data_IF_834141035806
#
_entry.id   IF_834141035806
#
_cell.length_a   1.000
_cell.length_b   1.000
_cell.length_c   1.000
_cell.angle_alpha   90.00
_cell.angle_beta   90.00
_cell.angle_gamma   90.00
#
_symmetry.space_group_name_H-M   'P 1'
#
loop_
_entity.id
_entity.type
_entity.pdbx_description
1 polymer ?
#
# COMPACT_ATOMS: atom_id res chain seq x y z
N UNK A 1 -10.86 2.62 2.97
CA UNK A 1 -11.63 2.40 2.62
C UNK A 1 -11.32 0.51 2.16
N UNK A 2 -10.44 0.41 1.35
CA UNK A 2 -10.15 -1.09 0.32
C UNK A 2 -9.60 -1.78 1.97
N UNK A 3 -8.82 -1.64 2.66
CA UNK A 3 -8.60 -2.68 3.75
C UNK A 3 -9.67 -2.61 4.71
N UNK A 4 -10.40 -1.41 4.90
CA UNK A 4 -11.98 -2.05 5.64
C UNK A 4 -12.44 -3.19 4.92
N UNK A 5 -13.23 -2.41 4.04
CA UNK A 5 -14.05 -3.66 2.77
C UNK A 5 -12.69 -5.03 3.43
N UNK A 6 -11.78 -5.26 2.55
CA UNK A 6 -10.99 -6.39 2.98
C UNK A 6 -11.41 -7.00 4.22
N UNK A 7 -11.37 -6.26 5.39
CA UNK A 7 -11.28 -6.88 6.98
C UNK A 7 -12.91 -7.39 6.62
N UNK A 8 -13.82 -6.56 6.06
CA UNK A 8 -15.46 -7.33 6.07
C UNK A 8 -15.37 -8.58 5.25
N UNK A 9 -14.61 -8.45 4.68
CA UNK A 9 -14.78 -10.13 3.71
C UNK A 9 -14.23 -10.47 4.06
N UNK A 10 -13.20 -10.80 5.07
CA UNK A 10 -12.08 -11.98 5.21
C UNK A 10 -11.89 -11.97 6.24
N UNK A 11 -12.20 -11.11 7.94
CA UNK A 11 -11.63 -11.27 8.84
C UNK A 11 -13.02 -10.39 9.75
N UNK A 12 -14.36 -10.67 9.56
CA UNK A 12 -15.79 -10.32 10.23
C UNK A 12 -15.49 -8.97 10.76
N UNK A 13 -15.11 -7.83 10.01
CA UNK A 13 -14.81 -6.81 9.63
C UNK A 13 -13.83 -6.12 11.19
N UNK A 14 -12.99 -6.97 11.73
CA UNK A 14 -12.01 -6.63 12.55
C UNK A 14 -10.39 -7.27 12.52
N UNK A 15 -9.55 -6.05 11.74
CA UNK A 15 -8.31 -6.24 11.90
C UNK A 15 -7.13 -5.63 12.88
N UNK A 16 -8.02 -5.86 14.24
CA UNK A 16 -7.06 -5.66 15.48
C UNK A 16 -5.77 -7.43 15.27
N UNK A 17 -4.70 -7.06 15.77
CA UNK A 17 -3.54 -8.26 15.18
C UNK A 17 -3.38 -8.76 14.27
N UNK A 18 -3.89 -8.25 13.03
CA UNK A 18 -3.72 -8.63 11.66
C UNK A 18 -2.98 -7.37 10.99
N UNK A 19 -2.39 -7.91 9.94
CA UNK A 19 -1.05 -6.67 9.29
C UNK A 19 -1.15 -6.81 7.77
N UNK A 20 -0.93 -5.81 7.23
CA UNK A 20 -1.05 -6.08 5.67
C UNK A 20 0.57 -6.10 5.37
N UNK A 21 1.29 -7.11 3.92
CA UNK A 21 2.33 -6.33 3.58
C UNK A 21 2.18 -6.01 2.29
N UNK A 22 3.02 -4.81 2.00
CA UNK A 22 2.68 -3.96 0.57
C UNK A 22 4.03 -3.52 0.13
N UNK A 23 4.05 -2.61 -1.05
CA UNK A 23 5.19 -2.05 -1.26
C UNK A 23 4.38 -0.78 -2.06
N UNK A 24 5.79 0.35 -2.50
CA UNK A 24 5.80 1.74 -2.57
C UNK A 24 4.85 2.69 -1.94
N UNK A 25 6.13 3.61 -1.35
CA UNK A 25 5.86 4.89 -0.33
C UNK A 25 5.99 6.43 -1.61
N UNK A 26 5.79 6.13 -2.47
CA UNK A 26 5.56 7.10 -3.41
C UNK A 26 4.25 8.05 -2.95
N UNK A 27 3.90 8.94 -4.07
CA UNK A 27 2.65 9.36 -4.12
C UNK A 27 1.47 9.35 -3.76
N UNK A 28 1.33 7.92 -4.62
CA UNK A 28 -0.48 7.03 -4.24
C UNK A 28 0.07 5.98 -3.30
N UNK A 29 1.33 5.41 -3.02
CA UNK A 29 1.31 4.49 -2.60
C UNK A 29 1.80 4.83 -0.68
N UNK A 30 2.38 6.07 -0.89
CA UNK A 30 2.68 6.48 0.83
C UNK A 30 1.08 6.75 1.52
N UNK A 31 -0.17 6.78 0.93
CA UNK A 31 -1.11 6.62 1.82
C UNK A 31 -1.41 5.32 2.58
N UNK A 32 -0.70 4.16 1.98
CA UNK A 32 -1.30 3.16 2.37
C UNK A 32 -1.19 2.57 3.79
N UNK A 33 0.32 3.13 4.88
CA UNK A 33 0.58 3.02 5.89
C UNK A 33 -0.52 3.53 6.76
N UNK A 34 -0.40 4.91 6.51
CA UNK A 34 -1.82 5.21 7.31
C UNK A 34 -3.00 5.04 7.24
N UNK A 35 -3.45 4.07 5.94
CA UNK A 35 -4.68 4.07 5.78
C UNK A 35 -4.85 2.59 6.66
N UNK A 36 -3.95 1.65 6.55
CA UNK A 36 -4.02 0.55 7.40
C UNK A 36 -4.32 0.42 8.97
N UNK A 37 -3.31 1.91 9.77
CA UNK A 37 -3.44 1.75 11.26
C UNK A 37 -4.84 2.48 11.22
N UNK A 38 -5.20 3.45 10.59
CA UNK A 38 -6.55 4.00 10.52
C UNK A 38 -7.64 2.85 10.48
N UNK A 39 -7.19 1.23 9.92
CA UNK A 39 -8.16 0.47 9.76
C UNK A 39 -7.96 -0.23 11.23
N UNK A 40 -7.34 -0.29 11.78
CA UNK A 40 -6.70 -0.96 12.50
C UNK A 40 -5.30 -2.12 12.56
N UNK A 41 -5.27 -2.48 11.24
CA UNK A 41 -4.22 -3.48 11.15
C UNK A 41 -3.14 -3.04 11.10
N UNK A 42 -1.73 -3.50 11.79
CA UNK A 42 -0.06 -3.33 11.39
C UNK A 42 -0.01 -3.11 9.47
N UNK A 43 1.10 -2.53 9.44
CA UNK A 43 1.52 -2.94 8.33
C UNK A 43 2.94 -2.89 7.98
N UNK A 44 3.81 -3.87 7.03
CA UNK A 44 4.86 -3.77 6.53
C UNK A 44 5.49 -3.31 5.00
N UNK A 45 5.68 -1.95 5.11
CA UNK A 45 5.85 -0.91 3.92
C UNK A 45 7.42 -1.27 3.27
N UNK A 46 7.36 -1.85 2.29
CA UNK A 46 8.83 -1.71 1.33
C UNK A 46 8.65 -0.56 0.46
N UNK A 47 10.09 0.00 0.42
CA UNK A 47 10.42 0.85 -0.17
C UNK A 47 12.23 1.31 -0.40
N UNK A 48 12.47 1.54 -1.90
CA UNK A 48 13.53 1.47 -2.16
C UNK A 48 14.44 2.92 -2.44
N UNK A 49 13.44 3.92 -2.09
CA UNK A 49 13.98 5.02 -1.61
C UNK A 49 14.05 5.75 -0.47
N UNK A 50 15.21 5.67 0.30
CA UNK A 50 14.91 5.95 1.57
C UNK A 50 14.86 7.42 1.77
N UNK A 51 14.49 8.15 0.75
CA UNK A 51 13.77 9.87 0.71
C UNK A 51 12.34 9.62 1.00
N UNK A 52 11.78 8.63 0.17
CA UNK A 52 10.19 8.32 0.36
C UNK A 52 10.01 8.03 1.88
N UNK A 53 10.76 7.21 2.41
CA UNK A 53 10.88 6.36 3.67
C UNK A 53 11.17 7.78 4.64
N UNK A 54 11.59 8.39 4.65
CA UNK A 54 12.26 9.76 5.55
C UNK A 54 11.10 11.15 5.37
N UNK A 55 10.53 10.79 4.10
CA UNK A 55 9.21 11.85 4.36
C UNK A 55 7.98 11.14 4.75
N UNK A 56 7.64 10.17 4.60
CA UNK A 56 6.62 9.32 5.08
C UNK A 56 6.57 9.21 6.82
N UNK A 57 7.69 9.30 7.15
CA UNK A 57 8.09 9.06 8.62
C UNK A 57 7.72 10.75 9.46
N UNK A 58 8.69 11.80 8.58
CA UNK A 58 8.29 13.15 8.77
C UNK A 58 6.92 13.67 8.65
N UNK A 59 5.94 13.41 7.73
CA UNK A 59 4.59 13.80 7.41
C UNK A 59 3.64 12.75 8.55
N UNK A 60 4.12 11.47 9.69
CA UNK A 60 3.44 11.07 9.92
C UNK A 60 2.41 9.61 9.81
N UNK A 61 2.55 9.46 8.17
CA UNK A 61 2.42 8.23 7.37
C UNK A 61 2.62 7.01 7.48
N UNK A 62 3.72 6.81 8.10
CA UNK A 62 5.28 6.15 8.49
C UNK A 62 4.94 6.33 10.26
N UNK A 63 4.88 4.94 10.94
CA UNK A 63 5.21 5.58 12.40
C UNK A 63 6.80 5.36 12.70
N UNK A 64 7.20 4.15 11.85
CA UNK A 64 8.60 3.26 12.48
C UNK A 64 9.20 2.89 11.12
N UNK A 65 10.87 3.12 11.36
CA UNK A 65 11.61 1.55 10.05
C UNK A 65 12.21 0.87 10.83
N UNK A 66 12.22 -0.54 10.27
CA UNK A 66 12.82 -1.05 10.73
C UNK A 66 14.07 -1.33 10.14
N UNK A 67 15.13 -1.61 10.84
CA UNK A 67 16.84 -1.81 10.09
C UNK A 67 16.78 -2.77 9.26
N UNK A 68 16.53 -3.57 8.95
CA UNK A 68 16.47 -5.06 8.48
C UNK A 68 15.17 -5.85 8.62
N UNK A 69 15.02 -6.57 7.55
CA UNK A 69 13.65 -8.02 7.53
C UNK A 69 13.48 -8.63 8.39
N UNK A 70 14.45 -8.63 9.40
CA UNK A 70 14.16 -9.76 10.52
C UNK A 70 14.03 -8.29 11.77
N UNK A 71 14.54 -7.28 12.07
CA UNK A 71 13.84 -6.24 12.54
C UNK A 71 12.64 -5.74 12.55
N UNK A 72 12.19 -6.16 10.80
CA UNK A 72 10.41 -5.83 10.53
C UNK A 72 9.58 -6.99 10.88
N UNK A 73 9.92 -8.27 10.52
CA UNK A 73 9.15 -9.26 11.23
C UNK A 73 8.95 -8.98 12.68
N UNK A 74 9.96 -9.18 13.48
CA UNK A 74 9.69 -9.07 15.26
C UNK A 74 9.09 -8.19 15.42
N UNK A 75 9.07 -6.37 15.04
CA UNK A 75 8.10 -5.81 15.40
C UNK A 75 6.85 -5.93 14.85
N UNK A 76 6.68 -6.32 13.83
CA UNK A 76 5.20 -6.88 13.55
C UNK A 76 4.69 -8.02 14.37
N UNK A 77 5.38 -8.61 14.44
CA UNK A 77 4.66 -9.96 15.71
C UNK A 77 4.46 -9.00 17.00
N UNK A 78 5.54 -8.04 17.65
CA UNK A 78 5.36 -7.71 18.62
C UNK A 78 4.17 -7.39 18.67
N UNK A 79 3.65 -6.16 17.52
CA UNK A 79 2.38 -5.30 17.51
C UNK A 79 1.14 -5.55 17.20
N UNK A 80 1.29 -6.62 16.50
CA UNK A 80 0.07 -7.60 16.05
C UNK A 80 -0.25 -8.96 18.01
N UNK A 81 0.88 -9.37 18.32
CA UNK A 81 0.09 -9.95 19.52
C UNK A 81 -0.06 -8.64 20.72
N UNK A 82 0.24 -7.08 20.49
CA UNK A 82 -0.61 -6.12 21.35
C UNK A 82 -1.60 -6.08 21.13
N UNK A 83 -2.11 -6.32 19.70
CA UNK A 83 -3.57 -5.41 19.36
C UNK A 83 -3.33 -3.59 18.94
N UNK A 84 -2.07 -3.47 18.55
CA UNK A 84 -1.66 -2.32 17.85
C UNK A 84 -1.39 -2.34 17.03
N UNK A 85 -2.37 -1.10 16.44
CA UNK A 85 -2.14 -1.00 14.96
C UNK A 85 -1.06 0.53 14.87
N UNK A 86 0.40 -0.36 13.43
CA UNK A 86 1.43 0.46 13.85
C UNK A 86 2.22 -0.21 12.23
N UNK A 87 2.60 1.10 11.58
CA UNK A 87 2.91 1.20 10.31
C UNK A 87 4.40 1.20 10.33
N UNK A 88 4.97 -0.07 9.66
CA UNK A 88 6.69 -0.30 9.54
C UNK A 88 6.87 0.27 8.10
N UNK A 89 7.94 1.04 7.79
CA UNK A 89 8.80 0.78 6.69
C UNK A 89 9.99 -0.08 6.80
N UNK A 90 10.44 -0.78 5.55
CA UNK A 90 11.30 -1.39 5.27
C UNK A 90 12.44 -1.14 4.05
N UNK A 91 13.19 -0.01 3.90
CA UNK A 91 14.23 -0.35 3.13
C UNK A 91 14.83 -1.41 2.25
N UNK A 92 14.16 -1.29 1.53
CA UNK A 92 14.96 -2.43 -0.05
C UNK A 92 13.74 -2.78 -1.32
N UNK A 93 14.41 -3.87 -1.74
CA UNK A 93 13.10 -4.07 -3.01
C UNK A 93 12.24 -5.10 -2.88
N UNK A 94 11.09 -4.15 -3.15
CA UNK A 94 9.77 -5.40 -2.86
C UNK A 94 9.94 -7.01 -4.02
N UNK A 95 10.61 -6.78 -5.10
CA UNK A 95 11.07 -7.79 -6.28
C UNK A 95 11.94 -9.03 -5.17
N UNK A 96 12.47 -9.11 -4.30
CA UNK A 96 13.58 -9.19 -3.58
C UNK A 96 13.15 -9.98 -2.07
N UNK A 97 12.29 -9.17 -1.40
CA UNK A 97 11.67 -8.81 0.18
C UNK A 97 10.86 -10.15 -0.15
N UNK A 98 9.41 -9.83 -0.68
CA UNK A 98 8.84 -10.97 -1.04
C UNK A 98 8.78 -12.23 -1.33
N UNK A 99 9.97 -12.63 -2.43
CA UNK A 99 10.40 -14.05 -2.87
C UNK A 99 11.25 -15.00 -1.10
N UNK A 100 11.67 -13.74 -0.53
CA UNK A 100 12.45 -13.89 0.89
C UNK A 100 11.05 -14.50 1.56
N UNK A 101 10.17 -13.61 2.16
CA UNK A 101 9.14 -14.13 3.02
C UNK A 101 8.67 -14.97 2.46
N UNK A 102 7.98 -15.41 1.40
CA UNK A 102 7.36 -16.72 0.56
C UNK A 102 8.96 -17.48 1.30
N UNK A 103 9.55 -17.92 0.63
CA UNK A 103 10.51 -18.67 1.46
C UNK A 103 10.40 -19.36 2.69
N UNK A 104 10.49 -17.90 3.43
CA UNK A 104 10.46 -18.44 5.17
C UNK A 104 9.44 -18.78 5.44
N UNK A 105 8.53 -18.63 4.81
CA UNK A 105 7.13 -19.60 5.10
C UNK A 105 6.33 -18.06 6.04
N UNK A 106 6.79 -16.79 6.17
CA UNK A 106 6.01 -15.76 6.52
C UNK A 106 4.45 -15.67 6.07
N UNK A 107 3.53 -15.38 6.51
CA UNK A 107 1.94 -15.44 6.61
C UNK A 107 1.60 -14.09 6.63
N UNK A 108 1.47 -13.11 6.18
CA UNK A 108 0.86 -12.12 6.16
C UNK A 108 -0.92 -12.23 6.07
N UNK A 109 -1.46 -11.04 6.65
CA UNK A 109 -3.46 -11.29 6.51
C UNK A 109 -3.70 -10.50 5.25
N UNK A 110 -2.94 -9.65 4.96
CA UNK A 110 -3.05 -9.72 3.69
C UNK A 110 -1.81 -9.15 2.92
N UNK A 111 -2.00 -9.33 1.16
CA UNK A 111 -0.83 -8.11 0.45
C UNK A 111 -1.13 -8.08 -0.80
N UNK A 112 -0.36 -6.77 -0.84
CA UNK A 112 -0.80 -5.37 -2.27
C UNK A 112 0.21 -4.99 -2.70
N UNK A 113 0.17 -4.43 -3.77
CA UNK A 113 1.28 -3.04 -4.20
C UNK A 113 0.59 -2.33 -4.65
N UNK A 114 1.24 -0.80 -4.44
CA UNK A 114 1.42 0.31 -4.95
C UNK A 114 2.30 0.38 -5.53
N UNK A 115 3.70 0.29 -5.77
CA UNK A 115 4.71 0.43 -6.55
C UNK A 115 4.54 1.43 -7.84
N UNK A 116 5.47 2.30 -8.53
CA UNK A 116 4.83 3.05 -9.78
C UNK A 116 5.36 2.06 -10.60
N UNK A 117 4.94 1.01 -10.67
CA UNK A 117 4.84 -0.25 -11.92
C UNK A 117 4.68 0.10 -13.51
N UNK A 118 3.62 1.28 -13.38
CA UNK A 118 3.30 1.82 -14.62
C UNK A 118 4.48 2.87 -15.58
N UNK A 119 5.40 3.21 -14.84
CA UNK A 119 6.57 3.31 -15.39
C UNK A 119 7.73 2.73 -15.32
N UNK A 120 8.05 1.50 -16.36
CA UNK A 120 9.10 0.47 -15.89
C UNK A 120 10.47 1.42 -16.28
N UNK A 121 10.62 2.53 -16.68
CA UNK A 121 11.86 3.42 -17.06
C UNK A 121 12.18 4.01 -15.50
N UNK A 122 11.57 4.73 -14.85
CA UNK A 122 11.87 5.67 -13.79
C UNK A 122 11.04 5.41 -12.17
N UNK A 123 9.82 4.40 -12.72
CA UNK A 123 9.11 4.38 -11.41
C UNK A 123 9.37 2.62 -10.59
N UNK A 124 10.13 1.46 -11.21
CA UNK A 124 10.58 0.18 -10.73
C UNK A 124 12.06 -0.17 -10.42
N UNK A 125 12.50 -0.25 -9.66
CA UNK A 125 14.02 -0.45 -9.52
C UNK A 125 14.48 -2.06 -9.93
N UNK A 126 15.06 -2.01 -10.53
CA UNK A 126 15.67 -3.49 -11.12
C UNK A 126 16.15 -4.34 -10.00
N UNK A 127 15.87 -5.47 -9.67
CA UNK A 127 16.99 -6.45 -9.13
C UNK A 127 18.10 -6.34 -8.53
N UNK A 128 18.60 -6.19 -7.49
CA UNK A 128 20.11 -5.99 -7.65
C UNK A 128 21.24 -5.18 -7.74
N UNK A 129 20.15 -3.98 -8.24
CA UNK A 129 20.48 -2.72 -8.69
C UNK A 129 20.74 -1.85 -7.70
N UNK A 130 21.92 -0.98 -7.51
CA UNK A 130 21.46 0.43 -6.76
C UNK A 130 20.86 1.32 -7.58
N UNK A 131 20.31 2.72 -6.61
CA UNK A 131 19.12 3.75 -6.90
C UNK A 131 20.48 4.26 -8.17
N UNK A 132 21.87 4.69 -7.45
CA UNK A 132 22.37 5.14 -8.49
C UNK A 132 22.88 4.53 -9.85
N UNK A 133 23.28 3.78 -9.86
CA UNK A 133 23.08 2.89 -11.07
C UNK A 133 21.82 3.09 -12.01
N UNK A 134 20.50 2.47 -11.22
CA UNK A 134 19.40 3.02 -12.06
C UNK A 134 19.08 3.84 -12.92
N UNK A 135 19.64 5.09 -12.19
CA UNK A 135 19.10 6.60 -12.49
C UNK A 135 19.94 6.95 -13.46
N UNK A 136 21.77 6.46 -13.23
CA UNK A 136 22.21 6.25 -14.59
C UNK A 136 22.11 5.87 -16.21
N UNK A 137 21.75 4.47 -15.67
CA UNK A 137 21.40 3.75 -16.94
C UNK A 137 19.91 4.11 -17.67
N UNK A 138 19.44 4.67 -16.34
CA UNK A 138 18.14 5.21 -17.62
C UNK A 138 18.08 6.35 -18.26
N UNK A 139 19.17 7.03 -18.77
CA UNK A 139 19.34 7.90 -18.96
C UNK A 139 20.70 7.28 -20.41
N UNK A 140 21.03 6.21 -20.34
CA UNK A 140 22.07 5.88 -21.02
C UNK A 140 21.36 4.61 -21.67
N UNK A 141 20.82 3.91 -21.37
CA UNK A 141 20.50 2.32 -21.49
C UNK A 141 19.14 1.97 -21.44
N UNK A 142 17.88 3.38 -21.34
CA UNK A 142 16.24 2.60 -21.30
C UNK A 142 15.35 1.29 -21.94
N UNK A 143 16.24 0.62 -22.65
CA UNK A 143 15.65 -0.25 -23.30
C UNK A 143 15.94 -1.42 -22.48
N UNK A 144 16.95 -1.40 -21.49
CA UNK A 144 17.62 -2.62 -20.41
C UNK A 144 17.35 -2.45 -19.47
N UNK A 145 16.74 -1.37 -18.97
CA UNK A 145 16.31 -0.46 -17.71
C UNK A 145 15.22 -1.01 -17.38
N UNK A 146 14.25 -0.84 -18.81
CA UNK A 146 12.64 -1.08 -18.90
C UNK A 146 12.97 -3.01 -18.54
N UNK A 147 13.51 -3.16 -19.85
CA UNK A 147 13.71 -5.28 -19.41
C UNK A 147 14.02 -5.43 -18.13
N UNK A 148 15.09 -4.88 -17.29
CA UNK A 148 15.48 -5.29 -15.78
C UNK A 148 14.42 -5.16 -15.12
N UNK A 149 13.36 -3.76 -14.86
CA UNK A 149 11.93 -3.45 -14.24
C UNK A 149 11.50 -4.36 -14.40
N UNK A 150 11.02 -4.95 -15.76
CA UNK A 150 9.34 -5.97 -16.37
C UNK A 150 9.74 -7.32 -15.66
N UNK A 151 10.97 -8.08 -15.67
CA UNK A 151 11.63 -8.94 -15.30
C UNK A 151 11.76 -9.26 -13.45
N UNK A 152 12.26 -7.73 -13.23
CA UNK A 152 11.76 -7.85 -11.28
C UNK A 152 10.44 -7.70 -11.12
N UNK A 153 9.49 -6.70 -11.40
CA UNK A 153 8.04 -7.01 -11.30
C UNK A 153 7.41 -8.70 -11.50
N UNK A 154 7.63 -9.87 -12.62
CA UNK A 154 7.60 -10.82 -12.70
C UNK A 154 7.44 -11.11 -11.20
N UNK A 155 9.09 -11.14 -11.03
CA UNK A 155 9.39 -11.89 -9.69
C UNK A 155 8.42 -11.37 -8.50
N UNK A 156 8.39 -10.17 -8.30
CA UNK A 156 7.34 -9.91 -7.39
C UNK A 156 5.90 -10.09 -7.32
N UNK A 157 5.08 -10.33 -8.75
CA UNK A 157 3.78 -10.39 -9.00
C UNK A 157 3.76 -12.42 -8.99
N UNK A 158 4.67 -13.00 -9.29
CA UNK A 158 5.04 -14.74 -8.63
C UNK A 158 5.01 -14.87 -7.27
N UNK A 159 5.49 -13.69 -6.58
CA UNK A 159 5.64 -13.66 -5.15
C UNK A 159 3.97 -13.30 -4.38
N UNK A 160 3.40 -12.43 -4.86
CA UNK A 160 2.07 -12.35 -4.66
C UNK A 160 1.35 -13.57 -4.80
N UNK A 161 1.22 -13.90 -6.22
CA UNK A 161 0.76 -15.35 -6.74
C UNK A 161 1.05 -16.42 -5.22
N UNK A 162 1.83 -16.52 -5.11
CA UNK A 162 2.39 -17.63 -3.77
C UNK A 162 1.78 -17.11 -2.89
N UNK A 163 1.82 -15.80 -2.44
CA UNK A 163 0.75 -15.81 -0.98
C UNK A 163 -0.52 -15.87 -1.28
N UNK A 164 -1.22 -15.58 -2.35
CA UNK A 164 -2.39 -16.07 -2.76
C UNK A 164 -2.77 -17.80 -2.74
N UNK A 165 -1.64 -18.83 -2.97
CA UNK A 165 -2.06 -20.14 -3.07
C UNK A 165 -1.76 -20.72 -1.90
N UNK A 166 -0.93 -19.87 -0.71
CA UNK A 166 -1.06 -19.71 0.30
C UNK A 166 -2.19 -19.44 1.35
N UNK A 167 -3.21 -18.74 0.47
CA UNK A 167 -4.77 -18.76 0.90
C UNK A 167 -4.75 -17.57 1.51
N UNK A 168 -3.81 -16.28 0.95
CA UNK A 168 -3.45 -15.10 1.95
C UNK A 168 -4.52 -13.90 0.62
N UNK A 169 -5.55 -13.29 1.31
CA UNK A 169 -5.92 -12.49 0.11
C UNK A 169 -4.87 -11.45 -0.51
N UNK A 170 -5.26 -11.16 -1.76
CA UNK A 170 -3.77 -10.59 -2.26
C UNK A 170 -4.72 -9.80 -3.63
N UNK A 171 -4.17 -8.56 -3.55
CA UNK A 171 -5.13 -7.63 -4.98
C UNK A 171 -3.72 -6.41 -5.27
N UNK A 172 -3.66 -6.07 -6.31
CA UNK A 172 -3.23 -4.54 -6.59
C UNK A 172 -4.30 -3.48 -6.55
N UNK A 173 -3.18 -2.61 -6.67
CA UNK A 173 -4.04 -1.03 -6.40
C UNK A 173 -4.33 -0.43 -8.46
N UNK A 174 -3.83 -1.62 -9.42
CA UNK A 174 -4.22 -0.70 -10.86
C UNK A 174 -3.11 -0.52 -10.78
N UNK A 175 -1.71 -0.16 -10.77
CA UNK A 175 -0.63 0.23 -11.11
C UNK A 175 0.42 -0.57 -12.21
N UNK A 176 -0.76 -1.53 -12.94
CA UNK A 176 0.02 -2.43 -13.61
C UNK A 176 1.11 -3.16 -14.27
N UNK A 177 1.35 -3.85 -12.73
CA UNK A 177 2.36 -4.58 -12.16
C UNK A 177 2.11 -5.90 -12.91
N UNK A 178 0.89 -6.47 -13.08
CA UNK A 178 0.43 -7.59 -13.37
C UNK A 178 0.38 -7.51 -14.92
N UNK A 179 0.29 -6.00 -15.61
CA UNK A 179 0.42 -6.59 -17.14
C UNK A 179 1.58 -6.63 -17.83
N UNK A 180 2.46 -5.61 -16.93
CA UNK A 180 4.34 -5.72 -16.77
C UNK A 180 4.81 -6.95 -16.53
N UNK A 181 4.32 -8.17 -15.92
CA UNK A 181 4.88 -9.45 -15.18
C UNK A 181 4.02 -10.51 -16.33
N UNK A 182 2.95 -10.13 -16.65
CA UNK A 182 2.44 -11.94 -18.05
C UNK A 182 3.23 -10.92 -19.28
N UNK A 183 3.59 -9.36 -19.42
CA UNK A 183 4.85 -9.29 -20.35
C UNK A 183 6.22 -9.79 -21.06
N UNK A 184 6.66 -10.79 -19.61
CA UNK A 184 7.27 -11.20 -19.09
C UNK A 184 7.30 -12.74 -19.27
N UNK A 185 6.33 -13.14 -19.06
CA UNK A 185 5.59 -15.25 -19.30
C UNK A 185 5.34 -15.27 -17.99
N UNK A 186 4.72 -14.12 -16.86
CA UNK A 186 3.78 -14.81 -15.60
C UNK A 186 2.11 -14.85 -16.49
N UNK A 187 1.74 -15.62 -17.19
CA UNK A 187 0.85 -16.17 -17.52
C UNK A 187 -0.50 -15.95 -16.68
N UNK A 188 -0.13 -16.30 -15.43
CA UNK A 188 -1.52 -16.35 -14.36
C UNK A 188 -1.52 -14.94 -13.45
N UNK A 189 -0.55 -13.74 -14.18
CA UNK A 189 -0.68 -12.79 -13.43
C UNK A 189 -1.78 -11.90 -13.20
N UNK A 190 -2.68 -12.31 -13.49
CA UNK A 190 -4.49 -11.95 -13.31
C UNK A 190 -5.03 -12.95 -12.26
N UNK A 191 -4.63 -14.28 -11.73
CA UNK A 191 -5.92 -14.85 -11.29
C UNK A 191 -5.74 -14.02 -9.42
N UNK A 192 -4.91 -13.11 -9.18
CA UNK A 192 -5.96 -12.15 -8.32
C UNK A 192 -6.60 -11.01 -8.29
N UNK A 193 -7.37 -10.69 -7.70
CA UNK A 193 -7.65 -9.22 -8.72
C UNK A 193 -6.91 -8.09 -8.36
N UNK A 194 -7.58 -6.89 -8.89
CA UNK A 194 -7.38 -6.11 -8.55
C UNK A 194 -8.29 -5.06 -7.66
N UNK A 195 -7.95 -4.32 -6.67
CA UNK A 195 -8.63 -3.62 -5.60
C UNK A 195 -10.28 -3.05 -5.64
N UNK A 196 -10.66 -2.77 -6.85
CA UNK A 196 -11.49 -2.23 -7.55
C UNK A 196 -12.86 -3.17 -7.49
N UNK A 197 -12.27 -4.32 -8.44
CA UNK A 197 -13.74 -5.26 -8.62
C UNK A 197 -13.71 -5.57 -7.18
N UNK A 198 -12.62 -5.91 -6.34
CA UNK A 198 -12.72 -6.94 -4.89
C UNK A 198 -13.38 -6.34 -4.16
N UNK A 199 -13.05 -5.01 -3.91
CA UNK A 199 -13.38 -4.24 -2.77
C UNK A 199 -14.53 -2.83 -2.53
N UNK A 200 -14.04 -2.44 -4.31
CA UNK A 200 -14.36 -0.94 -3.79
C UNK A 200 -15.75 -0.74 -5.00
N UNK A 201 -15.67 -1.27 -5.82
CA UNK A 201 -17.34 -1.22 -7.01
C UNK A 201 -18.28 -2.16 -5.81
N UNK A 202 -18.47 -3.11 -4.86
CA UNK A 202 -19.30 -3.56 -4.30
C UNK A 202 -20.27 -1.86 -3.40
N UNK A 203 -19.45 -1.04 -3.03
CA UNK A 203 -19.50 0.10 -2.02
C UNK A 203 -19.95 1.21 -3.36
N UNK A 204 -19.21 1.46 -4.58
CA UNK A 204 -19.89 2.52 -5.56
C UNK A 204 -21.33 1.98 -5.99
N UNK A 205 -21.57 0.68 -5.94
CA UNK A 205 -23.02 -0.02 -6.49
C UNK A 205 -23.88 0.24 -5.53
N UNK A 206 -23.65 0.65 -4.53
CA UNK A 206 -24.27 1.30 -2.87
C UNK A 206 -24.18 3.06 -2.26
N UNK A 207 -23.93 3.62 -3.85
CA UNK A 207 -23.51 4.92 -3.57
C UNK A 207 -22.29 5.57 -2.81
N UNK A 208 -21.57 4.77 -1.89
CA UNK A 208 -20.87 4.58 -1.23
C UNK A 208 -19.25 4.93 -2.12
N UNK A 209 -18.82 6.07 -2.28
CA UNK A 209 -17.80 6.86 -3.46
C UNK A 209 -16.75 7.06 -2.34
N UNK A 210 -15.45 7.59 -2.93
CA UNK A 210 -14.39 8.37 -2.71
C UNK A 210 -14.76 10.07 -3.09
N UNK A 211 -15.37 10.81 -2.02
CA UNK A 211 -15.94 12.00 -1.51
C UNK A 211 -14.41 12.78 -1.83
N UNK A 212 -14.83 14.24 -2.24
CA UNK A 212 -12.96 14.81 -1.82
C UNK A 212 -13.97 15.93 -1.97
N UNK A 213 -13.67 17.25 -1.32
CA UNK A 213 -13.87 18.66 -1.35
C UNK A 213 -12.27 19.17 -0.31
N UNK A 214 -12.20 20.43 -1.58
CA UNK A 214 -11.01 21.51 -0.96
C UNK A 214 -11.17 22.65 -0.73
N UNK A 215 -10.55 23.30 0.36
CA UNK A 215 -10.67 24.76 0.34
C UNK A 215 -10.73 25.80 -0.55
N UNK A 216 -11.71 26.07 -1.35
CA UNK A 216 -11.04 26.94 -2.61
C UNK A 216 -10.49 28.34 -2.04
N UNK A 217 -11.03 28.73 -1.22
CA UNK A 217 -10.62 29.85 -0.53
C UNK A 217 -9.06 29.56 0.08
N UNK A 218 -8.86 28.76 0.53
CA UNK A 218 -7.52 28.58 1.27
C UNK A 218 -7.51 28.00 2.68
N UNK A 219 -8.68 28.62 3.01
CA UNK A 219 -9.28 28.52 4.20
C UNK A 219 -9.18 27.12 4.71
N UNK A 220 -8.87 26.33 5.92
CA UNK A 220 -9.06 25.70 6.37
C UNK A 220 -10.32 25.24 7.41
N UNK A 221 -10.97 26.34 7.55
CA UNK A 221 -12.52 26.04 8.20
C UNK A 221 -13.24 25.94 7.31
N UNK A 222 -13.38 26.02 5.95
CA UNK A 222 -14.05 25.58 5.18
C UNK A 222 -14.72 24.34 4.68
N UNK A 223 -13.44 23.26 5.07
CA UNK A 223 -12.94 22.16 5.11
C UNK A 223 -13.97 21.62 6.28
N UNK A 224 -13.77 22.17 7.70
CA UNK A 224 -14.31 21.62 9.03
C UNK A 224 -15.77 21.70 8.80
N UNK A 225 -16.35 23.33 8.15
CA UNK A 225 -17.54 23.59 7.77
C UNK A 225 -18.38 22.45 7.14
N UNK A 226 -17.54 21.77 6.33
CA UNK A 226 -17.99 20.89 5.13
C UNK A 226 -18.29 19.53 6.15
N UNK A 227 -17.10 18.77 6.52
CA UNK A 227 -17.36 18.25 7.45
C UNK A 227 -18.44 18.15 8.90
N UNK A 228 -18.88 19.08 9.02
CA UNK A 228 -19.46 19.27 10.19
C UNK A 228 -21.17 19.32 9.10
N UNK A 229 -21.30 19.19 8.20
CA UNK A 229 -22.29 19.23 6.76
C UNK A 229 -22.73 17.88 6.57
N UNK A 230 -21.56 17.16 6.32
CA UNK A 230 -21.37 16.27 6.01
C UNK A 230 -22.13 15.20 7.27
N UNK A 231 -21.52 15.66 8.61
CA UNK A 231 -21.99 14.66 9.78
C UNK A 231 -24.04 14.94 10.12
N UNK A 232 -24.31 15.95 9.73
CA UNK A 232 -25.39 16.64 10.10
C UNK A 232 -26.52 15.86 8.99
N UNK A 233 -25.79 15.70 7.71
CA UNK A 233 -26.69 15.39 6.46
C UNK A 233 -26.73 13.46 6.83
N UNK A 234 -25.60 13.54 7.00
CA UNK A 234 -26.08 11.61 7.13
C UNK A 234 -25.52 11.39 8.54
N UNK A 235 -26.39 11.22 9.58
CA UNK A 235 -26.40 11.22 11.05
C UNK A 235 -25.99 9.94 11.35
N UNK A 236 -26.46 8.72 10.59
CA UNK A 236 -26.20 7.72 10.78
C UNK A 236 -25.24 6.65 10.45
N UNK A 237 -24.57 6.73 9.88
CA UNK A 237 -23.52 6.76 9.59
C UNK A 237 -21.82 6.54 10.27
N UNK A 238 -21.97 5.95 11.15
CA UNK A 238 -20.81 6.20 12.35
C UNK A 238 -19.65 5.84 11.90
N UNK A 239 -19.46 4.98 10.71
CA UNK A 239 -17.63 4.83 10.04
C UNK A 239 -17.40 5.82 9.44
N UNK A 240 -18.66 6.77 8.57
CA UNK A 240 -18.24 8.05 8.17
C UNK A 240 -17.43 9.01 9.25
N UNK A 241 -18.19 9.14 10.38
CA UNK A 241 -18.37 10.20 11.33
C UNK A 241 -17.17 10.06 11.77
N UNK A 242 -16.46 8.34 12.33
CA UNK A 242 -15.67 8.26 12.62
C UNK A 242 -13.68 8.28 11.88
N UNK A 243 -14.57 8.16 10.56
CA UNK A 243 -13.26 8.57 9.51
C UNK A 243 -12.80 10.29 9.48
N UNK A 244 -13.86 10.78 9.45
CA UNK A 244 -13.88 12.37 9.44
C UNK A 244 -13.03 13.04 10.33
N UNK A 245 -13.25 12.65 11.78
CA UNK A 245 -12.66 12.42 13.05
C UNK A 245 -11.23 12.27 12.88
N UNK A 246 -11.04 11.14 12.42
CA UNK A 246 -9.51 10.53 12.47
C UNK A 246 -8.55 11.21 11.48
N UNK A 247 -9.47 11.47 10.02
CA UNK A 247 -9.12 12.77 9.03
C UNK A 247 -8.30 14.14 9.83
N UNK A 248 -9.27 14.41 10.41
CA UNK A 248 -8.90 15.73 11.02
C UNK A 248 -7.83 15.80 12.16
N UNK A 249 -7.75 14.67 12.71
CA UNK A 249 -6.73 14.59 13.57
C UNK A 249 -4.86 13.96 13.16
N UNK A 250 -5.53 13.14 11.85
CA UNK A 250 -3.86 12.43 11.34
C UNK A 250 -3.62 12.76 10.15
N UNK A 251 -4.30 13.51 9.12
CA UNK A 251 -3.95 13.62 7.94
C UNK A 251 -3.65 15.17 8.21
N UNK A 252 -2.32 15.53 8.01
CA UNK A 252 -1.47 16.83 8.44
C UNK A 252 -0.91 16.96 7.16
N UNK A 253 -1.11 16.31 6.22
CA UNK A 253 -0.21 16.55 4.84
C UNK A 253 -0.45 15.49 3.91
N UNK A 254 -1.10 16.20 2.60
CA UNK A 254 -2.03 15.40 1.66
C UNK A 254 -1.07 15.32 0.14
N UNK A 255 0.29 15.54 0.53
CA UNK A 255 1.19 15.50 -0.38
C UNK A 255 1.03 14.75 -1.40
N UNK A 256 0.98 16.28 -2.82
CA UNK A 256 1.18 15.58 -4.06
C UNK A 256 2.52 16.03 -4.48
#
# INVERSE_FOLDING_TARGET
ETFVEAGRQHFNGDLTGRWVLTAGLGGMGGAQPLAATLAGACSLNIECQQTSIDFRLRTRYVDEQAADLDDALARIEKYTKQGKAVSIALHGNAAEILPELVRRGVHPDMVTDQTSAHDPLNGYLPIGWTWEEYRARAKTEPEVVVKAAKQSMAKHVQAMLDFQKMGVPTFDYGNNIRQMAQEEGVENAFDFPGFVPAYIRPLFCRGIGPFRWVALSGDPEDIYKTDAKVKELIPDDEHLHRWLDMARERISFQGL
#
